data_IF_606653230677
#
_entry.id   IF_606653230677
#
_cell.length_a   1.000
_cell.length_b   1.000
_cell.length_c   1.000
_cell.angle_alpha   90.00
_cell.angle_beta   90.00
_cell.angle_gamma   90.00
#
_symmetry.space_group_name_H-M   'P 1'
#
loop_
_entity.id
_entity.type
_entity.pdbx_description
1 polymer ?
#
# COMPACT_ATOMS: atom_id res chain seq x y z
N UNK A 1 -64.47 -14.40 2.66
CA UNK A 1 -64.90 -14.47 4.21
C UNK A 1 -63.48 -15.39 4.22
N UNK A 2 -62.44 -14.21 4.50
CA UNK A 2 -62.38 -13.49 6.07
C UNK A 2 -61.54 -14.81 6.80
N UNK A 3 -60.59 -14.38 7.33
CA UNK A 3 -59.82 -13.70 8.11
C UNK A 3 -58.13 -14.33 7.97
N UNK A 4 -57.13 -13.10 7.59
CA UNK A 4 -56.66 -12.30 8.61
C UNK A 4 -55.26 -13.43 9.20
N UNK A 5 -54.27 -12.66 8.81
CA UNK A 5 -52.96 -13.02 9.37
C UNK A 5 -52.46 -13.02 11.09
N UNK A 6 -52.44 -14.03 11.70
CA UNK A 6 -51.52 -13.51 13.15
C UNK A 6 -50.47 -14.38 13.36
N UNK A 7 -48.98 -13.91 13.00
CA UNK A 7 -48.04 -13.65 13.41
C UNK A 7 -47.42 -15.02 14.72
N UNK A 8 -46.16 -15.16 14.45
CA UNK A 8 -44.91 -15.37 14.97
C UNK A 8 -45.29 -17.05 16.19
N UNK A 9 -44.27 -17.84 15.44
CA UNK A 9 -43.33 -18.51 16.76
C UNK A 9 -42.04 -19.10 15.69
N UNK A 10 -41.05 -18.15 16.33
CA UNK A 10 -39.83 -18.78 16.08
C UNK A 10 -39.56 -19.94 17.31
N UNK A 11 -39.55 -20.93 16.16
CA UNK A 11 -39.17 -22.38 17.40
C UNK A 11 -37.80 -22.97 16.23
N UNK A 12 -36.66 -22.47 16.64
CA UNK A 12 -35.01 -23.14 16.57
C UNK A 12 -35.29 -24.78 16.24
N UNK A 13 -34.69 -25.01 15.13
CA UNK A 13 -34.03 -26.03 15.26
C UNK A 13 -32.61 -26.07 14.24
N UNK A 14 -31.52 -25.92 14.42
CA UNK A 14 -30.25 -25.81 13.48
C UNK A 14 -30.24 -26.69 12.90
N UNK A 15 -30.31 -26.70 11.57
CA UNK A 15 -29.28 -27.72 10.53
C UNK A 15 -27.85 -27.25 10.42
N UNK A 16 -27.09 -28.09 11.29
CA UNK A 16 -25.25 -27.49 11.05
C UNK A 16 -25.32 -28.29 9.52
N UNK A 17 -24.68 -27.25 8.50
CA UNK A 17 -24.32 -27.29 7.48
C UNK A 17 -22.51 -27.94 7.78
N UNK A 18 -22.40 -29.05 7.93
CA UNK A 18 -21.37 -29.60 8.27
C UNK A 18 -20.24 -28.90 6.82
N UNK A 19 -19.94 -27.90 7.38
CA UNK A 19 -18.57 -27.49 6.46
C UNK A 19 -17.82 -28.54 5.73
N UNK A 20 -17.47 -28.99 4.64
CA UNK A 20 -16.31 -29.48 4.40
C UNK A 20 -15.24 -28.93 4.22
N UNK A 21 -13.93 -28.95 5.45
CA UNK A 21 -12.85 -28.55 5.49
C UNK A 21 -11.96 -29.60 4.59
N UNK A 22 -12.20 -29.62 2.80
CA UNK A 22 -11.44 -30.42 2.43
C UNK A 22 -9.59 -29.74 2.48
N UNK A 23 -8.90 -30.65 3.76
CA UNK A 23 -7.40 -30.65 4.13
C UNK A 23 -7.04 -30.85 2.60
N UNK A 24 -6.76 -29.92 1.89
CA UNK A 24 -5.33 -30.46 0.75
C UNK A 24 -4.21 -30.68 1.74
N UNK A 25 -3.89 -31.67 2.03
CA UNK A 25 -2.71 -32.67 2.68
C UNK A 25 -2.20 -32.38 1.21
N UNK A 26 -0.60 -31.91 1.05
CA UNK A 26 0.39 -32.29 0.57
C UNK A 26 0.85 -32.97 -0.59
N UNK A 27 0.62 -31.98 -1.52
CA UNK A 27 1.69 -32.98 -2.71
C UNK A 27 2.56 -31.72 -3.44
N UNK A 28 3.94 -31.89 -2.85
CA UNK A 28 5.02 -31.25 -3.44
C UNK A 28 5.12 -31.49 -5.23
N UNK A 29 4.49 -30.02 -5.92
CA UNK A 29 4.67 -30.46 -7.62
C UNK A 29 5.88 -30.04 -7.65
N UNK A 30 6.70 -30.71 -8.66
CA UNK A 30 8.16 -30.27 -8.92
C UNK A 30 7.98 -28.90 -9.57
N UNK A 31 6.99 -28.32 -9.89
CA UNK A 31 6.72 -26.94 -10.00
C UNK A 31 7.00 -25.83 -9.00
N UNK A 32 7.59 -26.22 -7.84
CA UNK A 32 7.68 -25.00 -7.09
C UNK A 32 9.17 -24.16 -7.03
N UNK A 33 9.34 -24.37 -8.35
CA UNK A 33 10.35 -23.22 -9.11
C UNK A 33 9.98 -22.88 -10.65
N UNK A 34 8.24 -22.81 -10.69
CA UNK A 34 7.45 -21.85 -11.56
C UNK A 34 7.60 -20.14 -10.74
N UNK A 35 8.00 -20.16 -9.75
CA UNK A 35 7.07 -19.29 -9.03
C UNK A 35 8.07 -17.56 -9.36
N UNK A 36 9.30 -18.36 -10.10
CA UNK A 36 10.47 -16.77 -9.93
C UNK A 36 10.45 -16.25 -11.23
N UNK A 37 9.98 -16.51 -12.54
CA UNK A 37 9.91 -15.76 -13.22
C UNK A 37 9.67 -14.32 -13.13
N UNK A 38 10.07 -13.90 -12.05
CA UNK A 38 10.38 -11.83 -12.02
C UNK A 38 11.64 -12.37 -11.84
N UNK A 39 12.51 -12.01 -12.78
CA UNK A 39 13.93 -11.92 -12.20
C UNK A 39 14.57 -10.89 -11.95
N UNK A 40 15.40 -10.69 -11.37
CA UNK A 40 16.06 -9.95 -10.43
C UNK A 40 16.12 -8.71 -11.29
N UNK A 41 16.28 -8.80 -12.88
CA UNK A 41 16.87 -7.96 -13.94
C UNK A 41 15.36 -6.73 -13.91
N UNK A 42 14.25 -7.37 -13.87
CA UNK A 42 13.05 -6.49 -13.99
C UNK A 42 12.52 -5.84 -12.82
N UNK A 43 13.10 -6.69 -11.24
CA UNK A 43 12.88 -5.76 -10.03
C UNK A 43 13.70 -4.85 -10.27
N UNK A 44 14.88 -4.65 -10.83
CA UNK A 44 15.78 -3.76 -11.06
C UNK A 44 15.44 -2.51 -12.02
N UNK A 45 14.58 -3.02 -13.24
CA UNK A 45 14.63 -2.23 -14.20
C UNK A 45 12.73 -1.41 -13.58
N UNK A 46 12.12 -2.16 -12.57
CA UNK A 46 10.95 -0.89 -12.19
C UNK A 46 11.74 -0.42 -11.30
N UNK A 47 12.36 -0.92 -10.30
CA UNK A 47 12.88 0.05 -8.96
C UNK A 47 13.80 1.78 -9.76
N UNK A 48 14.16 1.15 -11.18
CA UNK A 48 15.21 2.47 -11.96
C UNK A 48 13.81 3.39 -12.35
N UNK A 49 13.00 2.63 -12.79
CA UNK A 49 12.18 3.80 -13.57
C UNK A 49 11.46 4.33 -12.31
N UNK A 50 10.85 3.73 -10.77
CA UNK A 50 10.57 4.20 -9.88
C UNK A 50 11.31 5.53 -9.45
N UNK A 51 12.98 5.17 -9.07
CA UNK A 51 13.67 6.06 -9.11
C UNK A 51 14.27 7.68 -10.08
N UNK A 52 13.60 7.26 -11.04
CA UNK A 52 13.93 8.14 -12.70
C UNK A 52 12.69 9.42 -12.14
N UNK A 53 11.81 8.76 -12.20
CA UNK A 53 10.60 9.37 -12.51
C UNK A 53 9.28 8.71 -10.93
N UNK A 54 9.56 9.63 -10.02
CA UNK A 54 8.63 9.61 -8.76
C UNK A 54 6.98 9.63 -8.83
N UNK A 55 6.91 10.23 -10.42
CA UNK A 55 5.36 10.16 -10.73
C UNK A 55 5.03 9.16 -11.66
N UNK A 56 5.81 7.89 -12.11
CA UNK A 56 5.62 6.89 -13.10
C UNK A 56 4.13 6.29 -12.28
N UNK A 57 3.45 5.93 -13.21
CA UNK A 57 1.72 5.07 -12.93
C UNK A 57 1.91 3.98 -13.10
N UNK A 58 2.00 3.06 -12.68
CA UNK A 58 1.52 1.20 -12.80
C UNK A 58 1.37 1.30 -14.74
N UNK A 59 0.44 1.92 -14.94
CA UNK A 59 -0.06 1.58 -16.32
C UNK A 59 1.50 2.34 -17.16
N UNK A 60 2.09 2.87 -17.12
CA UNK A 60 3.45 3.30 -17.87
C UNK A 60 4.24 2.10 -17.66
N UNK A 61 4.45 1.86 -16.84
CA UNK A 61 5.30 0.70 -16.22
C UNK A 61 5.34 -0.72 -16.91
N UNK A 62 3.82 -0.98 -16.98
CA UNK A 62 3.40 -2.06 -17.50
C UNK A 62 3.20 -2.26 -19.22
N UNK A 63 3.34 -0.90 -19.81
CA UNK A 63 3.45 -0.42 -20.78
C UNK A 63 4.94 -0.79 -21.63
N UNK A 64 5.72 0.01 -21.09
CA UNK A 64 7.10 0.44 -20.98
C UNK A 64 8.20 -1.16 -20.53
N UNK A 65 7.84 -2.08 -19.65
CA UNK A 65 8.52 -3.33 -19.56
C UNK A 65 7.23 -4.63 -19.78
N UNK A 66 6.22 -4.20 -20.25
CA UNK A 66 5.49 -5.22 -20.80
C UNK A 66 4.87 -6.47 -20.48
N UNK A 67 4.94 -5.89 -18.89
CA UNK A 67 4.57 -6.89 -17.79
C UNK A 67 3.57 -6.82 -17.53
N UNK A 68 2.93 -8.18 -16.34
CA UNK A 68 1.07 -7.52 -16.27
C UNK A 68 0.84 -6.51 -15.04
N UNK A 69 -0.25 -5.99 -15.38
CA UNK A 69 -0.38 -5.32 -13.89
C UNK A 69 0.00 -6.06 -12.79
N UNK A 70 -0.59 -7.25 -12.38
CA UNK A 70 -0.88 -7.55 -11.38
C UNK A 70 0.62 -8.13 -10.85
N UNK A 71 1.77 -8.56 -11.57
CA UNK A 71 3.15 -8.49 -11.69
C UNK A 71 3.78 -6.82 -11.12
N UNK A 72 3.40 -6.15 -11.75
CA UNK A 72 3.96 -4.59 -11.21
C UNK A 72 4.03 -4.58 -9.98
N UNK A 73 1.95 -4.67 -9.41
CA UNK A 73 1.97 -4.11 -7.96
C UNK A 73 2.61 -5.38 -7.23
N UNK A 74 2.60 -6.55 -7.31
CA UNK A 74 3.68 -7.94 -6.48
C UNK A 74 4.63 -7.17 -6.40
N UNK A 75 5.72 -6.42 -7.02
CA UNK A 75 7.05 -6.27 -7.21
C UNK A 75 6.94 -5.03 -6.86
N UNK A 76 6.01 -3.77 -7.03
CA UNK A 76 6.27 -2.39 -6.27
C UNK A 76 6.15 -2.65 -4.29
N UNK A 77 5.08 -3.35 -4.31
CA UNK A 77 4.36 -3.45 -2.76
C UNK A 77 5.07 -4.73 -1.80
N UNK A 78 4.98 -5.82 -2.42
CA UNK A 78 5.77 -6.62 -1.72
C UNK A 78 7.24 -7.04 -2.24
N UNK A 79 7.86 -6.72 -2.50
CA UNK A 79 9.22 -7.06 -2.85
C UNK A 79 10.08 -5.68 -2.79
N UNK A 80 9.38 -4.46 -3.66
CA UNK A 80 10.70 -3.70 -3.15
C UNK A 80 9.89 -2.71 -1.69
N UNK A 81 8.44 -2.51 -1.52
CA UNK A 81 8.14 -2.55 -0.23
C UNK A 81 7.72 -0.63 -0.35
N UNK A 82 7.27 -0.38 -1.54
CA UNK A 82 7.21 1.22 -1.66
C UNK A 82 5.48 1.28 -1.23
N UNK A 83 5.23 2.30 -1.11
CA UNK A 83 3.92 2.91 -0.72
C UNK A 83 3.85 4.14 -0.99
N UNK A 84 2.13 4.59 -1.11
CA UNK A 84 1.97 5.91 -1.50
C UNK A 84 2.28 7.30 -0.64
N UNK A 85 2.75 7.82 0.00
CA UNK A 85 2.33 8.97 0.68
C UNK A 85 1.87 10.47 0.94
N UNK A 86 1.56 10.46 -0.44
CA UNK A 86 0.73 11.97 -1.47
C UNK A 86 0.48 11.60 -2.96
N UNK A 87 0.00 12.14 -3.37
CA UNK A 87 -0.39 12.35 -4.86
C UNK A 87 1.06 12.30 -5.59
N UNK A 88 2.02 12.07 -5.02
CA UNK A 88 3.26 11.73 -5.57
C UNK A 88 3.63 10.39 -4.47
N UNK A 89 4.55 9.62 -5.56
CA UNK A 89 5.42 8.02 -4.73
C UNK A 89 6.66 9.33 -4.51
N UNK A 90 7.30 8.77 -3.03
CA UNK A 90 7.86 9.37 -2.65
C UNK A 90 9.49 8.54 -2.73
N UNK A 91 10.62 8.31 -3.59
CA UNK A 91 12.05 7.86 -3.49
C UNK A 91 12.92 8.66 -1.99
N UNK A 92 13.37 7.44 -1.39
CA UNK A 92 13.58 8.35 -0.10
C UNK A 92 15.45 8.26 -0.42
N UNK A 93 15.69 8.78 -1.35
CA UNK A 93 17.30 9.01 -1.25
C UNK A 93 17.61 10.22 -1.56
N UNK A 94 17.41 11.06 -0.37
CA UNK A 94 18.15 12.28 0.19
C UNK A 94 19.75 12.19 0.26
N UNK A 95 20.14 13.19 -0.70
CA UNK A 95 21.59 13.57 -0.13
C UNK A 95 22.18 14.11 0.80
N UNK A 96 22.67 14.04 1.66
CA UNK A 96 23.04 14.61 3.13
C UNK A 96 23.31 15.86 2.83
N UNK A 97 23.87 16.53 1.91
CA UNK A 97 23.55 17.99 1.82
C UNK A 97 21.92 18.36 1.71
N UNK A 98 21.11 17.71 0.71
CA UNK A 98 19.65 17.96 0.97
C UNK A 98 18.72 17.76 2.65
N UNK A 99 19.65 17.00 3.11
CA UNK A 99 19.05 16.87 4.63
C UNK A 99 19.73 17.37 5.53
N UNK A 100 20.68 18.56 5.45
CA UNK A 100 21.05 18.98 6.23
C UNK A 100 19.92 20.55 6.15
N UNK A 101 20.16 20.68 4.77
CA UNK A 101 19.40 21.95 4.17
C UNK A 101 17.67 21.86 4.88
N UNK A 102 17.19 20.43 4.54
CA UNK A 102 15.96 20.72 4.86
C UNK A 102 15.42 20.50 6.79
N UNK A 103 17.02 20.38 7.09
CA UNK A 103 16.44 20.20 8.71
C UNK A 103 17.13 21.84 8.92
N UNK A 104 17.96 22.65 8.50
CA UNK A 104 18.34 23.85 8.60
C UNK A 104 16.95 24.77 8.51
N UNK A 105 16.02 24.80 7.75
CA UNK A 105 15.04 25.35 7.37
C UNK A 105 13.69 24.91 8.33
N UNK A 106 13.68 23.94 8.78
CA UNK A 106 12.56 23.61 9.91
C UNK A 106 13.15 23.92 11.55
N UNK A 107 14.29 23.52 11.71
CA UNK A 107 14.79 24.26 12.58
C UNK A 107 14.88 25.75 12.92
N UNK A 108 15.29 26.54 11.66
CA UNK A 108 14.87 27.92 11.62
C UNK A 108 13.19 28.37 11.82
N UNK A 109 12.44 28.10 11.35
CA UNK A 109 11.02 27.92 11.00
C UNK A 109 10.42 27.91 12.91
N UNK A 110 10.79 26.98 13.43
CA UNK A 110 11.33 26.25 15.07
C UNK A 110 10.88 27.40 15.55
N UNK A 111 12.59 27.76 15.38
CA UNK A 111 13.09 28.79 16.36
C UNK A 111 12.41 30.12 16.19
N UNK A 112 12.24 30.51 14.62
CA UNK A 112 10.76 31.36 14.53
C UNK A 112 9.78 31.81 15.32
N UNK A 113 9.02 30.40 15.37
CA UNK A 113 7.88 30.40 16.05
C UNK A 113 7.77 30.10 17.55
N UNK A 114 8.85 29.92 17.75
CA UNK A 114 8.97 30.52 19.71
C UNK A 114 9.84 31.46 19.96
N UNK A 115 10.27 31.99 19.04
CA UNK A 115 10.89 33.25 19.50
C UNK A 115 10.45 34.92 18.85
N UNK A 116 9.02 34.90 18.19
CA UNK A 116 8.48 35.38 18.17
C UNK A 116 7.60 36.02 19.14
N UNK A 117 7.69 37.25 19.46
CA UNK A 117 6.79 37.54 20.40
C UNK A 117 5.21 38.30 20.05
N UNK A 118 4.72 38.06 18.83
CA UNK A 118 3.10 37.97 18.61
C UNK A 118 2.76 37.06 18.23
N UNK A 119 2.76 35.88 18.81
CA UNK A 119 2.38 34.61 18.32
C UNK A 119 1.74 33.92 19.86
N UNK A 120 2.22 34.86 21.11
CA UNK A 120 2.29 34.10 22.24
C UNK A 120 0.40 34.75 22.60
N UNK A 121 -0.10 35.81 22.15
CA UNK A 121 -1.39 36.47 22.42
C UNK A 121 -2.68 36.21 21.33
N UNK A 122 -2.39 35.34 20.60
CA UNK A 122 -3.74 34.82 19.47
C UNK A 122 -3.71 33.58 19.45
N UNK A 123 -3.88 33.04 20.53
CA UNK A 123 -4.40 31.95 20.85
C UNK A 123 -5.29 32.13 22.12
N UNK A 124 -7.12 32.84 21.74
CA UNK A 124 -7.80 32.94 21.68
C UNK A 124 -8.75 32.66 21.01
N UNK A 125 -9.20 31.53 20.21
CA UNK A 125 -10.85 30.89 20.36
C UNK A 125 -10.54 29.32 19.81
#
# INVERSE_FOLDING_TARGET
>A
MESSVLHSALYSCGVSIMRRTCKHQGLATPWAEAHLVINSAMISAVDELIRQNSRITTREIVVELSISKGTVHHIIHKTLGYGKVSAQWVPKHLSDNQKTARMSVCLNQQFLYWNHPTLSTLNFI
#
